data_IF_951857843414
#
_entry.id   IF_951857843414
#
_cell.length_a   1.000
_cell.length_b   1.000
_cell.length_c   1.000
_cell.angle_alpha   90.00
_cell.angle_beta   90.00
_cell.angle_gamma   90.00
#
_symmetry.space_group_name_H-M   'P 1'
#
loop_
_entity.id
_entity.type
_entity.pdbx_description
1 polymer ?
#
# COMPACT_ATOMS: atom_id res chain seq x y z
N UNK A 1 13.31 -9.02 -26.23
CA UNK A 1 12.37 -8.00 -26.18
C UNK A 1 11.22 -8.60 -25.78
N UNK A 2 10.67 -9.79 -26.14
CA UNK A 2 9.48 -10.41 -26.21
C UNK A 2 9.36 -11.15 -24.82
N UNK A 3 10.64 -11.49 -24.37
CA UNK A 3 10.50 -12.56 -23.29
C UNK A 3 10.69 -11.34 -21.79
N UNK A 4 11.42 -10.13 -21.93
CA UNK A 4 11.76 -9.28 -21.00
C UNK A 4 9.49 -8.95 -20.76
N UNK A 5 9.34 -8.63 -21.76
CA UNK A 5 7.86 -8.36 -21.71
C UNK A 5 6.51 -8.83 -21.32
N UNK A 6 7.28 -10.50 -21.56
CA UNK A 6 6.05 -11.44 -21.24
C UNK A 6 6.55 -12.05 -19.62
N UNK A 7 7.88 -11.74 -18.81
CA UNK A 7 8.34 -11.44 -17.52
C UNK A 7 7.19 -10.70 -17.24
N UNK A 8 7.64 -9.19 -17.17
CA UNK A 8 6.94 -8.22 -17.03
C UNK A 8 5.69 -8.07 -16.88
N UNK A 9 4.66 -8.72 -18.17
CA UNK A 9 3.54 -8.86 -17.75
C UNK A 9 2.76 -9.56 -16.50
N UNK A 10 3.69 -11.07 -16.31
CA UNK A 10 3.49 -11.92 -15.24
C UNK A 10 3.77 -11.46 -13.80
N UNK A 11 4.19 -10.31 -13.76
CA UNK A 11 4.65 -9.53 -12.50
C UNK A 11 3.98 -7.98 -12.64
N UNK A 12 3.60 -7.71 -13.20
CA UNK A 12 3.03 -6.43 -13.48
C UNK A 12 2.49 -5.34 -12.20
N UNK A 13 2.00 -6.41 -11.23
CA UNK A 13 1.56 -5.85 -9.82
C UNK A 13 3.04 -5.54 -8.71
N UNK A 14 3.68 -6.19 -8.97
CA UNK A 14 4.83 -6.50 -7.93
C UNK A 14 5.73 -5.59 -8.75
N UNK A 15 5.91 -5.30 -9.54
CA UNK A 15 6.82 -3.99 -10.41
C UNK A 15 6.38 -2.77 -10.05
N UNK A 16 5.26 -2.51 -10.57
CA UNK A 16 3.97 -1.13 -10.09
C UNK A 16 4.37 -1.31 -9.12
N UNK A 17 4.39 -1.82 -7.99
CA UNK A 17 4.12 -1.49 -6.58
C UNK A 17 5.51 -1.11 -6.30
N UNK A 18 6.91 -1.69 -6.30
CA UNK A 18 8.04 -1.26 -6.36
C UNK A 18 8.28 -0.04 -6.85
N UNK A 19 7.72 0.32 -8.36
CA UNK A 19 7.89 1.94 -9.02
C UNK A 19 7.57 2.96 -8.30
N UNK A 20 6.25 2.43 -7.78
CA UNK A 20 5.46 3.38 -6.80
C UNK A 20 5.93 3.77 -5.68
N UNK A 21 6.72 3.09 -4.96
CA UNK A 21 7.72 2.61 -3.61
C UNK A 21 8.49 3.79 -3.59
N UNK A 22 9.61 3.86 -4.99
CA UNK A 22 10.50 4.96 -5.53
C UNK A 22 9.74 5.92 -5.46
N UNK A 23 8.70 5.99 -6.50
CA UNK A 23 8.30 7.44 -6.36
C UNK A 23 7.63 8.29 -5.17
N UNK A 24 7.12 7.28 -4.32
CA UNK A 24 6.99 7.56 -2.80
C UNK A 24 7.42 8.53 -2.38
N UNK A 25 8.86 7.54 -2.62
CA UNK A 25 9.90 8.32 -1.31
C UNK A 25 10.40 9.81 -2.13
N UNK A 26 10.91 9.84 -3.48
CA UNK A 26 11.12 10.90 -4.20
C UNK A 26 10.37 11.84 -3.90
N UNK A 27 8.74 11.93 -3.54
CA UNK A 27 7.63 12.82 -3.53
C UNK A 27 7.87 13.07 -2.02
N UNK A 28 7.85 12.18 -1.11
CA UNK A 28 8.05 12.13 0.41
C UNK A 28 9.42 13.46 0.73
N UNK A 29 10.37 12.76 0.06
CA UNK A 29 11.66 14.16 0.22
C UNK A 29 11.27 15.56 -0.66
N UNK A 30 10.59 15.18 -1.47
CA UNK A 30 10.62 16.79 -2.17
C UNK A 30 9.84 17.44 -0.96
N UNK A 31 8.49 16.78 -0.56
CA UNK A 31 7.92 17.53 0.67
C UNK A 31 8.70 18.00 1.79
N UNK A 32 9.54 17.34 2.08
CA UNK A 32 10.51 17.54 3.33
C UNK A 32 11.01 18.57 3.18
N UNK A 33 12.25 18.61 2.04
CA UNK A 33 12.88 19.90 1.09
C UNK A 33 12.41 20.86 1.29
N UNK A 34 10.86 21.07 0.60
CA UNK A 34 10.23 22.20 0.25
C UNK A 34 9.61 22.99 1.88
N UNK A 35 9.14 22.09 2.40
CA UNK A 35 8.89 22.43 3.93
C UNK A 35 9.98 23.36 4.62
N UNK A 36 11.42 22.07 5.17
CA UNK A 36 11.94 23.02 5.75
C UNK A 36 13.31 24.42 4.81
N UNK A 37 12.60 24.46 4.02
CA UNK A 37 13.25 25.74 2.86
C UNK A 37 12.44 26.92 2.45
N UNK A 38 11.24 26.61 3.07
CA UNK A 38 9.90 27.71 2.90
C UNK A 38 9.75 27.68 4.01
N UNK A 39 9.38 27.14 5.38
CA UNK A 39 8.53 27.60 6.27
C UNK A 39 9.12 27.35 7.83
N UNK A 40 9.51 26.02 7.93
CA UNK A 40 10.27 25.37 8.61
C UNK A 40 11.55 25.53 8.80
N UNK A 41 12.63 25.38 10.50
CA UNK A 41 13.65 25.57 10.49
C UNK A 41 14.10 24.47 11.51
N UNK A 42 15.25 23.50 10.29
CA UNK A 42 15.57 22.63 10.86
C UNK A 42 16.32 22.24 12.00
N UNK A 43 17.21 23.32 12.35
CA UNK A 43 17.67 23.39 13.45
C UNK A 43 17.04 23.39 14.97
N UNK A 44 15.62 23.65 14.82
CA UNK A 44 14.59 23.78 15.63
C UNK A 44 14.14 22.12 15.91
N UNK A 45 14.31 21.30 16.88
CA UNK A 45 13.81 20.03 17.38
C UNK A 45 12.64 19.54 16.53
N UNK A 46 11.15 20.18 17.35
CA UNK A 46 9.60 20.69 17.08
C UNK A 46 9.44 21.03 15.66
N UNK A 47 10.27 22.10 14.79
CA UNK A 47 10.14 22.23 13.57
C UNK A 47 10.38 21.23 12.67
N UNK A 48 11.84 20.29 12.99
CA UNK A 48 11.98 19.17 12.40
C UNK A 48 10.81 17.92 12.08
N UNK A 49 10.39 17.52 13.64
CA UNK A 49 9.44 16.65 13.61
C UNK A 49 7.92 16.66 12.47
N UNK A 50 7.78 18.26 12.65
CA UNK A 50 7.04 18.65 11.67
C UNK A 50 6.99 18.47 10.52
N UNK A 51 8.44 18.86 9.96
CA UNK A 51 8.74 18.70 8.64
C UNK A 51 8.57 16.79 8.13
N UNK A 52 9.06 16.11 9.52
CA UNK A 52 8.88 14.50 8.99
C UNK A 52 7.43 14.10 9.37
N UNK A 53 6.35 14.74 9.56
CA UNK A 53 5.19 14.54 9.63
C UNK A 53 4.58 15.05 8.42
N UNK A 54 5.31 16.06 7.62
CA UNK A 54 4.51 16.15 6.08
C UNK A 54 5.37 15.65 5.42
N UNK A 55 6.31 15.15 5.50
CA UNK A 55 6.74 13.73 4.70
C UNK A 55 6.19 12.88 4.41
N UNK A 56 5.80 12.03 5.93
CA UNK A 56 5.18 11.19 5.95
C UNK A 56 3.70 10.96 5.56
N UNK A 57 3.42 11.76 5.87
CA UNK A 57 2.00 12.49 5.38
C UNK A 57 1.46 12.59 3.78
N UNK A 58 2.66 13.15 3.13
CA UNK A 58 2.65 13.38 1.54
C UNK A 58 3.18 11.51 0.99
N UNK A 59 3.58 11.14 1.85
CA UNK A 59 3.97 10.09 1.18
C UNK A 59 3.05 8.87 1.17
N UNK A 60 2.29 8.78 2.29
CA UNK A 60 1.30 7.79 2.53
C UNK A 60 0.22 8.41 1.90
N UNK A 61 -0.42 9.56 1.46
CA UNK A 61 -1.07 10.48 0.00
C UNK A 61 -1.06 9.51 -0.96
N UNK A 62 0.45 9.86 -1.23
CA UNK A 62 0.57 9.95 -2.95
C UNK A 62 0.68 8.51 -2.62
N UNK A 63 1.14 7.49 -2.03
CA UNK A 63 1.35 5.91 -2.07
C UNK A 63 -0.44 5.30 -1.91
N UNK A 64 -1.12 5.71 -1.39
CA UNK A 64 -2.49 5.46 -1.76
C UNK A 64 -3.17 5.33 -2.62
N UNK A 65 -2.92 6.75 -3.52
CA UNK A 65 -3.64 7.56 -4.66
C UNK A 65 -3.06 6.43 -6.04
N UNK A 66 -1.83 6.33 -5.82
CA UNK A 66 -0.93 5.71 -6.95
C UNK A 66 -1.15 3.85 -6.83
N UNK A 67 -0.95 3.77 -5.39
CA UNK A 67 -1.63 1.92 -5.44
C UNK A 67 -3.00 1.63 -6.02
N UNK A 68 -3.74 2.32 -5.45
CA UNK A 68 -5.41 2.66 -5.47
C UNK A 68 -5.53 2.65 -7.43
N UNK A 69 -4.62 2.92 -8.19
CA UNK A 69 -5.04 3.88 -9.64
C UNK A 69 -4.14 2.49 -10.48
N UNK A 70 -3.01 2.29 -9.88
CA UNK A 70 -2.11 1.63 -10.76
C UNK A 70 -1.35 0.27 -10.58
N UNK A 71 -1.45 0.18 -9.55
CA UNK A 71 -1.01 -1.04 -8.81
C UNK A 71 -2.54 -2.01 -8.69
N UNK A 72 -2.83 -1.62 -7.59
CA UNK A 72 -4.08 -2.71 -7.07
C UNK A 72 -5.48 -2.30 -8.17
N UNK A 73 -5.59 -1.25 -9.05
CA UNK A 73 -7.14 -0.90 -9.69
C UNK A 73 -8.44 -1.07 -9.07
N UNK A 74 -8.14 -0.72 -8.04
CA UNK A 74 -9.65 -0.75 -6.70
C UNK A 74 -10.40 0.40 -7.47
N UNK A 75 -11.62 -0.34 -7.76
CA UNK A 75 -13.04 0.41 -8.12
C UNK A 75 -13.60 0.35 -6.63
N UNK A 76 -13.12 0.49 -5.36
CA UNK A 76 -13.72 0.66 -4.12
C UNK A 76 -14.49 1.94 -3.66
N UNK A 77 -15.83 2.31 -4.07
CA UNK A 77 -16.98 3.57 -3.60
C UNK A 77 -16.43 4.24 -2.46
N UNK A 78 -15.73 3.74 -0.90
CA UNK A 78 -15.50 4.22 -0.04
C UNK A 78 -14.26 4.12 0.66
N UNK A 79 -13.89 5.44 -0.17
CA UNK A 79 -12.46 6.01 -0.61
C UNK A 79 -11.89 6.19 1.50
N UNK A 80 -12.59 6.69 1.72
CA UNK A 80 -12.14 6.66 3.32
C UNK A 80 -11.63 5.56 4.56
N UNK A 81 -13.12 4.64 3.59
CA UNK A 81 -12.38 3.07 4.71
C UNK A 81 -11.13 2.64 3.90
N UNK A 82 -11.38 2.55 2.73
CA UNK A 82 -10.01 2.63 2.33
C UNK A 82 -8.49 2.63 2.52
N UNK A 83 -8.73 3.93 2.61
CA UNK A 83 -7.41 5.02 2.94
C UNK A 83 -7.13 4.36 4.56
N UNK A 84 -8.21 4.60 5.48
CA UNK A 84 -8.25 4.67 7.01
C UNK A 84 -6.85 3.24 6.96
N UNK A 85 -7.79 2.13 6.77
CA UNK A 85 -7.09 0.63 6.67
C UNK A 85 -5.83 0.21 5.72
N UNK A 86 -5.60 1.39 5.07
CA UNK A 86 -4.31 1.62 4.02
C UNK A 86 -3.10 2.34 5.22
N UNK A 87 -3.42 3.42 5.51
CA UNK A 87 -2.90 4.19 6.49
C UNK A 87 -2.30 3.21 7.82
N UNK A 88 -3.26 2.61 8.65
CA UNK A 88 -3.21 1.75 9.45
C UNK A 88 -2.04 0.91 9.10
N UNK A 89 -2.15 0.12 8.02
CA UNK A 89 -1.20 -1.12 7.40
C UNK A 89 0.17 -0.45 7.34
N UNK A 90 0.03 1.12 7.50
CA UNK A 90 1.86 1.67 7.14
C UNK A 90 2.11 1.80 8.45
N UNK A 91 1.28 1.94 9.34
CA UNK A 91 1.57 1.90 11.15
C UNK A 91 2.04 0.86 11.63
N UNK A 92 1.35 -0.21 11.33
CA UNK A 92 1.84 -1.38 11.48
C UNK A 92 3.45 -1.64 10.73
N UNK A 93 3.11 -1.61 9.79
CA UNK A 93 4.68 -1.92 9.28
C UNK A 93 5.55 -1.39 9.79
N UNK A 94 5.47 0.25 10.32
CA UNK A 94 6.57 0.85 11.34
C UNK A 94 7.03 0.17 11.99
N UNK A 95 5.80 -0.53 13.50
CA UNK A 95 6.08 -1.27 14.16
C UNK A 95 6.84 -2.52 13.93
N UNK A 96 6.47 -3.34 13.25
CA UNK A 96 7.44 -4.03 11.94
C UNK A 96 9.00 -4.12 11.83
N UNK A 97 9.04 -3.04 11.08
CA UNK A 97 10.64 -2.38 11.01
C UNK A 97 11.07 -2.17 12.26
N UNK A 98 10.45 -1.69 13.37
CA UNK A 98 11.70 -1.13 14.56
C UNK A 98 11.71 -2.49 15.24
N UNK A 99 11.06 -3.54 15.34
CA UNK A 99 11.07 -4.87 15.94
C UNK A 99 12.15 -5.83 15.35
N UNK A 100 12.05 -5.73 13.77
CA UNK A 100 13.46 -6.24 12.94
C UNK A 100 14.65 -5.99 13.43
N UNK A 101 14.75 -4.49 13.85
CA UNK A 101 15.77 -3.59 13.56
C UNK A 101 16.22 -4.06 14.82
N UNK A 102 15.52 -3.98 15.99
CA UNK A 102 15.74 -4.18 17.35
C UNK A 102 16.26 -5.53 17.64
N UNK A 103 15.39 -6.94 16.79
CA UNK A 103 16.13 -7.83 16.65
C UNK A 103 17.80 -8.15 16.50
N UNK A 104 17.88 -7.69 14.92
CA UNK A 104 18.86 -7.78 14.18
C UNK A 104 19.69 -7.07 14.65
N UNK A 105 20.02 -5.78 15.29
CA UNK A 105 21.19 -4.93 15.95
C UNK A 105 21.51 -5.38 17.30
N UNK A 106 19.89 -5.07 17.65
CA UNK A 106 20.82 -5.51 19.23
C UNK A 106 20.68 -6.99 20.25
N UNK A 107 20.08 -7.70 19.72
CA UNK A 107 20.14 -9.07 20.00
C UNK A 107 21.44 -10.10 19.01
N UNK A 108 21.53 -9.64 17.72
CA UNK A 108 21.92 -10.51 16.62
C UNK A 108 23.32 -9.41 17.05
N UNK A 109 23.53 -8.54 17.10
CA UNK A 109 24.88 -7.75 16.96
C UNK A 109 25.50 -7.57 15.18
N UNK A 110 24.39 -7.86 14.44
CA UNK A 110 24.68 -7.64 12.70
C UNK A 110 24.97 -6.01 12.89
N UNK A 111 25.50 -5.35 11.56
CA UNK A 111 25.64 -4.21 11.71
C UNK A 111 24.58 -3.69 11.27
N UNK A 112 24.18 -2.11 11.54
CA UNK A 112 23.03 -1.65 11.06
C UNK A 112 22.79 -1.16 9.68
N UNK A 113 23.30 -1.00 8.65
CA UNK A 113 23.34 -1.17 7.45
C UNK A 113 23.04 -2.21 6.68
N UNK A 114 23.09 -3.56 7.47
CA UNK A 114 22.95 -4.77 6.88
C UNK A 114 21.50 -5.22 7.35
N UNK A 115 21.31 -4.93 8.41
CA UNK A 115 19.78 -4.53 9.50
C UNK A 115 18.74 -3.83 8.72
N UNK A 116 19.19 -2.77 8.62
CA UNK A 116 18.22 -1.58 7.27
C UNK A 116 18.08 -2.20 6.47
N UNK A 117 18.80 -2.85 4.96
CA UNK A 117 18.53 -3.76 4.12
C UNK A 117 17.78 -4.90 3.98
N UNK A 118 17.95 -5.40 5.34
CA UNK A 118 17.06 -6.51 5.50
C UNK A 118 15.63 -5.97 5.65
N UNK A 119 15.66 -5.64 6.56
CA UNK A 119 14.53 -4.94 7.29
C UNK A 119 13.67 -3.67 6.49
N UNK A 120 14.35 -3.41 5.55
CA UNK A 120 13.27 -2.42 3.79
C UNK A 120 12.81 -3.99 2.75
N UNK A 121 13.53 -5.03 2.75
CA UNK A 121 13.34 -6.15 2.20
C UNK A 121 11.74 -6.61 2.89
N UNK A 122 11.82 -6.72 3.97
CA UNK A 122 10.92 -7.33 4.77
C UNK A 122 9.58 -6.62 5.04
N UNK A 123 9.73 -5.26 5.25
CA UNK A 123 8.84 -4.18 5.48
C UNK A 123 8.02 -3.86 3.83
N UNK A 124 8.80 -3.85 3.08
CA UNK A 124 8.19 -4.16 1.76
C UNK A 124 7.35 -5.21 1.20
N UNK A 125 7.87 -6.40 1.57
CA UNK A 125 6.88 -7.60 1.19
C UNK A 125 5.55 -7.21 2.44
N UNK A 126 5.82 -6.84 3.48
CA UNK A 126 5.02 -6.92 4.30
C UNK A 126 3.63 -6.10 3.63
N UNK A 127 4.16 -4.61 3.43
CA UNK A 127 3.44 -3.96 3.12
C UNK A 127 2.46 -3.93 1.34
N UNK A 128 3.59 -4.88 0.82
CA UNK A 128 2.95 -5.24 -0.29
C UNK A 128 1.62 -6.17 -0.07
N UNK A 129 1.92 -7.38 0.79
CA UNK A 129 0.65 -8.02 1.18
C UNK A 129 -0.27 -7.99 2.08
N UNK A 130 0.34 -7.07 2.64
CA UNK A 130 -1.02 -6.30 3.90
C UNK A 130 -1.69 -5.28 2.74
N UNK A 131 -1.58 -4.69 1.73
CA UNK A 131 -2.32 -3.89 0.84
C UNK A 131 -3.29 -4.94 0.04
N UNK A 132 -2.51 -5.56 -0.26
CA UNK A 132 -3.39 -6.37 -1.53
C UNK A 132 -4.58 -7.18 -0.77
N UNK A 133 -3.96 -7.89 0.49
CA UNK A 133 -5.04 -8.76 1.29
C UNK A 133 -5.87 -8.06 1.91
N UNK A 134 -5.63 -6.99 3.26
CA UNK A 134 -6.68 -5.98 3.77
C UNK A 134 -7.10 -4.64 2.75
N UNK A 135 -6.52 -4.43 2.23
CA UNK A 135 -7.04 -2.78 1.80
C UNK A 135 -7.39 -3.17 0.55
N UNK A 136 -7.20 -3.49 -0.56
CA UNK A 136 -7.40 -3.82 -1.82
C UNK A 136 -8.12 -5.20 -2.09
N UNK A 137 -8.78 -6.21 -1.34
CA UNK A 137 -8.69 -7.66 -1.66
C UNK A 137 -10.62 -7.60 -1.76
N UNK A 138 -11.29 -6.31 -1.44
CA UNK A 138 -13.22 -6.81 -1.46
C UNK A 138 -13.32 -6.57 -2.60
N UNK A 139 -13.30 -7.45 -3.87
CA UNK A 139 -14.21 -7.23 -5.07
C UNK A 139 -14.10 -8.54 -5.47
N UNK A 140 -12.93 -9.59 -5.73
CA UNK A 140 -13.12 -10.61 -6.42
C UNK A 140 -14.03 -11.71 -6.09
N UNK A 141 -14.17 -11.40 -4.01
CA UNK A 141 -15.03 -12.01 -3.71
C UNK A 141 -16.68 -11.72 -3.42
N UNK A 142 -16.76 -10.87 -3.61
CA UNK A 142 -18.01 -9.82 -4.10
C UNK A 142 -19.00 -10.22 -4.92
N UNK A 143 -18.22 -9.96 -6.22
CA UNK A 143 -18.76 -10.66 -7.60
C UNK A 143 -18.66 -11.86 -7.82
N UNK A 144 -17.94 -13.18 -6.99
CA UNK A 144 -18.33 -14.12 -6.99
C UNK A 144 -18.98 -15.23 -6.41
N UNK A 145 -19.77 -14.23 -5.17
CA UNK A 145 -20.60 -14.30 -4.44
C UNK A 145 -22.29 -13.75 -4.90
N UNK A 146 -22.61 -12.89 -5.83
CA UNK A 146 -23.45 -12.09 -6.56
C UNK A 146 -24.00 -12.98 -7.63
N UNK A 147 -22.96 -13.66 -8.28
CA UNK A 147 -23.18 -13.95 -10.10
C UNK A 147 -24.45 -15.02 -9.35
N UNK A 148 -23.99 -16.64 -8.34
CA UNK A 148 -24.81 -17.38 -8.99
C UNK A 148 -26.04 -17.25 -7.81
N UNK A 149 -26.37 -16.30 -6.88
CA UNK A 149 -27.51 -15.90 -6.38
C UNK A 149 -27.88 -14.62 -7.15
N UNK A 150 -27.72 -14.00 -7.90
CA UNK A 150 -28.77 -13.49 -9.40
C UNK A 150 -29.26 -14.36 -10.18
N UNK A 151 -28.77 -15.45 -11.03
CA UNK A 151 -28.82 -16.37 -11.35
C UNK A 151 -29.76 -17.37 -11.27
N UNK A 152 -29.52 -17.50 -9.50
CA UNK A 152 -31.04 -18.70 -8.99
C UNK A 152 -32.17 -17.97 -8.61
N UNK A 153 -31.82 -16.69 -8.57
CA UNK A 153 -33.61 -15.33 -8.18
C UNK A 153 -33.74 -15.42 -9.50
N UNK A 154 -32.91 -15.37 -10.64
CA UNK A 154 -33.64 -15.10 -12.30
C UNK A 154 -34.59 -16.69 -12.62
N UNK A 155 -34.04 -17.74 -12.23
CA UNK A 155 -34.48 -18.65 -12.24
C UNK A 155 -35.85 -19.32 -11.44
N UNK A 156 -35.79 -18.75 -10.73
CA UNK A 156 -37.32 -19.29 -9.42
C UNK A 156 -38.15 -18.07 -10.06
N UNK A 157 -38.15 -16.62 -10.52
CA UNK A 157 -38.58 -15.96 -11.39
C UNK A 157 -39.48 -16.13 -12.76
N UNK A 158 -38.39 -17.06 -13.85
CA UNK A 158 -38.59 -17.23 -14.55
C UNK A 158 -39.86 -18.94 -14.63
N UNK A 159 -39.61 -19.01 -13.71
CA UNK A 159 -40.78 -20.63 -13.71
C UNK A 159 -42.33 -20.04 -13.07
N UNK A 160 -42.39 -18.82 -12.58
CA UNK A 160 -43.69 -18.26 -12.34
C UNK A 160 -44.59 -17.46 -13.35
N UNK A 161 -44.04 -17.37 -14.58
CA UNK A 161 -44.54 -16.60 -15.37
C UNK A 161 -45.29 -17.51 -16.56
N UNK A 162 -45.18 -18.65 -16.23
CA UNK A 162 -45.97 -20.10 -17.25
C UNK A 162 -47.40 -20.36 -16.47
N UNK A 163 -47.70 -19.96 -15.48
CA UNK A 163 -48.89 -20.66 -14.86
C UNK A 163 -50.16 -19.23 -14.41
N UNK A 164 -49.79 -18.55 -15.38
CA UNK A 164 -51.11 -17.06 -15.70
C UNK A 164 -51.47 -17.44 -16.84
#
# INVERSE_FOLDING_TARGET
>A
MKKIWDIYKKHEEIVNYLIVGVLTTVVSFFFYYLSTRTFLNPENPVQLQIANLIKWITGVLFAYVTNKIFVFKSKEKNILKEFTVFASSRVITLFLDMFVMAVLVTKMGINDMISNCISLVLVTVANYFLSKIYVFKDKKNKEKIQLPVCDYIQSQTGSVFIFL
#
